data_IF_252021358659
#
_entry.id   IF_252021358659
#
_cell.length_a   1.000
_cell.length_b   1.000
_cell.length_c   1.000
_cell.angle_alpha   90.00
_cell.angle_beta   90.00
_cell.angle_gamma   90.00
#
_symmetry.space_group_name_H-M   'P 1'
#
loop_
_entity.id
_entity.type
_entity.pdbx_description
1 polymer ?
#
# COMPACT_ATOMS: atom_id res chain seq x y z
N UNK A 1 63.45 13.80 -14.22
CA UNK A 1 62.73 15.15 -14.62
C UNK A 1 61.68 14.87 -15.53
N UNK A 2 60.46 14.42 -14.01
CA UNK A 2 59.11 14.41 -14.48
C UNK A 2 58.02 14.32 -13.06
N UNK A 3 57.95 15.30 -12.02
CA UNK A 3 57.20 15.51 -11.18
C UNK A 3 55.76 15.35 -11.81
N UNK A 4 55.04 14.76 -12.00
CA UNK A 4 53.41 14.48 -11.93
C UNK A 4 52.50 14.99 -10.49
N UNK A 5 52.55 16.16 -10.24
CA UNK A 5 52.06 16.47 -8.79
C UNK A 5 50.09 16.41 -9.28
N UNK A 6 49.50 14.83 -8.53
CA UNK A 6 47.94 15.38 -8.22
C UNK A 6 47.34 15.57 -7.28
N UNK A 7 47.11 16.84 -7.93
CA UNK A 7 45.82 17.54 -6.56
C UNK A 7 44.82 17.29 -6.93
N UNK A 8 44.29 16.32 -6.16
CA UNK A 8 42.53 16.02 -6.14
C UNK A 8 41.67 16.85 -5.37
N UNK A 9 41.60 18.04 -6.49
CA UNK A 9 40.82 19.13 -5.88
C UNK A 9 39.33 18.01 -6.19
N UNK A 10 38.94 17.59 -4.44
CA UNK A 10 37.40 17.47 -4.04
C UNK A 10 36.61 18.81 -4.09
N UNK A 11 36.27 18.73 -5.25
CA UNK A 11 34.60 19.74 -5.95
C UNK A 11 34.11 19.50 -4.94
N UNK A 12 33.73 20.22 -3.79
CA UNK A 12 32.78 20.11 -2.85
C UNK A 12 31.46 21.08 -3.06
N UNK A 13 31.11 21.07 -4.52
CA UNK A 13 30.30 21.59 -5.47
C UNK A 13 29.03 20.50 -4.83
N UNK A 14 27.80 21.15 -4.31
CA UNK A 14 26.86 20.41 -4.30
C UNK A 14 26.90 19.55 -3.33
N UNK A 15 26.88 19.52 -1.83
CA UNK A 15 25.99 19.13 -1.25
C UNK A 15 24.38 19.39 -1.60
N UNK A 16 23.89 17.89 -1.55
CA UNK A 16 22.45 18.00 -2.43
C UNK A 16 21.46 18.89 -1.02
N UNK A 17 20.97 19.41 -1.69
CA UNK A 17 19.48 20.46 -0.60
C UNK A 17 18.63 19.55 0.17
N UNK A 18 19.12 18.19 0.34
CA UNK A 18 18.26 17.88 1.30
C UNK A 18 17.94 18.00 2.53
N UNK A 19 18.36 18.95 3.06
CA UNK A 19 18.81 19.73 4.59
C UNK A 19 17.47 20.76 4.68
N UNK A 20 16.64 21.07 4.00
CA UNK A 20 15.75 22.53 3.73
C UNK A 20 14.72 22.09 4.82
N UNK A 21 14.41 21.17 5.27
CA UNK A 21 13.25 20.92 5.93
C UNK A 21 13.22 19.94 7.68
N UNK A 22 14.12 19.96 8.80
CA UNK A 22 13.98 19.26 9.96
C UNK A 22 12.94 19.43 10.64
N UNK A 23 11.81 19.73 9.84
CA UNK A 23 10.53 19.22 10.56
C UNK A 23 10.75 17.42 11.23
N UNK A 24 10.33 17.50 12.36
CA UNK A 24 9.65 16.07 12.31
C UNK A 24 8.31 15.59 11.48
N UNK A 25 8.24 15.37 10.71
CA UNK A 25 7.26 15.35 9.64
C UNK A 25 6.97 13.75 10.21
N UNK A 26 6.10 14.67 11.28
CA UNK A 26 4.99 12.93 11.91
C UNK A 26 4.40 13.16 10.46
N UNK A 27 4.31 11.66 9.80
CA UNK A 27 3.56 10.96 8.34
C UNK A 27 2.51 11.28 8.13
N UNK A 28 1.68 10.99 9.20
CA UNK A 28 0.19 11.25 9.87
C UNK A 28 0.23 12.53 9.98
N UNK A 29 0.44 13.70 10.23
CA UNK A 29 0.15 14.94 10.15
C UNK A 29 0.09 15.60 9.42
N UNK A 30 1.02 15.62 7.97
CA UNK A 30 0.79 15.61 6.64
C UNK A 30 -0.28 15.28 5.80
N UNK A 31 -0.34 14.36 5.91
CA UNK A 31 -1.38 13.41 5.69
C UNK A 31 -2.85 13.54 6.03
N UNK A 32 -3.44 14.11 7.30
CA UNK A 32 -4.59 14.31 7.54
C UNK A 32 -5.15 15.42 7.87
N UNK A 33 -4.41 16.82 7.92
CA UNK A 33 -4.55 17.76 8.46
C UNK A 33 -5.53 18.34 7.47
N UNK A 34 -5.50 18.37 5.85
CA UNK A 34 -6.02 18.83 4.92
C UNK A 34 -7.06 17.99 4.71
N UNK A 35 -8.29 18.31 4.72
CA UNK A 35 -9.83 17.92 4.17
C UNK A 35 -9.68 17.88 2.59
N UNK A 36 -8.83 19.13 2.05
CA UNK A 36 -8.44 18.49 0.92
C UNK A 36 -7.59 17.07 0.51
N UNK A 37 -6.34 16.58 1.15
CA UNK A 37 -5.71 15.82 0.43
C UNK A 37 -6.75 14.17 1.33
N UNK A 38 -7.94 14.30 2.30
CA UNK A 38 -8.75 13.03 2.27
C UNK A 38 -9.69 13.13 1.08
N UNK A 39 -10.15 13.98 0.86
CA UNK A 39 -10.90 14.43 -0.87
C UNK A 39 -10.09 14.08 -1.85
N UNK A 40 -9.20 14.27 -2.04
CA UNK A 40 -8.02 13.82 -3.41
C UNK A 40 -8.49 12.69 -3.44
N UNK A 41 -7.93 11.76 -2.06
CA UNK A 41 -8.02 10.16 -1.32
C UNK A 41 -9.46 9.72 -2.59
N UNK A 42 -10.01 9.85 -1.94
CA UNK A 42 -11.74 9.52 -2.35
C UNK A 42 -11.93 9.46 -3.51
N UNK A 43 -11.34 10.61 -4.19
CA UNK A 43 -11.98 10.86 -5.68
C UNK A 43 -10.57 9.46 -6.50
N UNK A 44 -9.63 10.07 -6.02
CA UNK A 44 -8.73 8.94 -6.41
C UNK A 44 -9.26 7.70 -6.41
N UNK A 45 -9.82 7.32 -4.96
CA UNK A 45 -10.00 5.78 -4.78
C UNK A 45 -11.70 5.31 -5.48
N UNK A 46 -12.42 6.42 -6.00
CA UNK A 46 -13.77 6.47 -7.18
C UNK A 46 -13.64 6.73 -8.25
N UNK A 47 -12.24 6.93 -8.36
CA UNK A 47 -11.78 7.06 -9.75
C UNK A 47 -11.28 5.45 -10.66
N UNK A 48 -10.05 4.74 -9.41
CA UNK A 48 -9.41 3.80 -9.23
C UNK A 48 -11.04 2.53 -9.53
N UNK A 49 -11.67 2.65 -8.79
CA UNK A 49 -13.10 1.68 -8.49
C UNK A 49 -13.96 1.89 -9.79
N UNK A 50 -14.41 2.94 -10.27
CA UNK A 50 -15.19 3.29 -11.49
C UNK A 50 -14.26 2.18 -12.70
N UNK A 51 -13.25 2.73 -12.27
CA UNK A 51 -12.08 1.95 -13.62
C UNK A 51 -12.06 0.51 -13.40
N UNK A 52 -12.22 0.11 -12.75
CA UNK A 52 -11.64 -1.64 -12.31
C UNK A 52 -12.52 -2.17 -12.01
N UNK A 53 -14.27 -1.83 -11.74
CA UNK A 53 -15.64 -2.00 -11.84
C UNK A 53 -16.48 -1.28 -12.26
N UNK A 54 -16.33 -0.50 -12.21
CA UNK A 54 -17.59 0.65 -12.67
C UNK A 54 -17.63 0.14 -14.66
N UNK A 55 -16.70 0.63 -15.22
CA UNK A 55 -15.73 0.17 -16.45
C UNK A 55 -16.29 -1.19 -16.88
N UNK A 56 -15.88 -2.17 -16.46
CA UNK A 56 -15.89 -3.86 -17.19
C UNK A 56 -17.72 -3.99 -16.95
N UNK A 57 -18.21 -3.49 -15.70
CA UNK A 57 -19.63 -3.93 -15.35
C UNK A 57 -20.50 -3.08 -16.76
N UNK A 58 -20.28 -1.83 -16.81
CA UNK A 58 -20.89 -0.98 -17.77
C UNK A 58 -20.86 -1.74 -19.38
N UNK A 59 -19.72 -1.97 -19.39
CA UNK A 59 -19.04 -2.89 -21.35
C UNK A 59 -19.74 -4.12 -21.08
N UNK A 60 -20.42 -4.65 -19.52
CA UNK A 60 -20.66 -6.23 -19.53
C UNK A 60 -22.55 -5.90 -20.08
N UNK A 61 -22.62 -5.39 -19.42
CA UNK A 61 -24.20 -4.69 -19.83
C UNK A 61 -24.93 -4.10 -21.26
N UNK A 62 -24.06 -3.03 -21.37
CA UNK A 62 -23.38 -3.13 -23.34
C UNK A 62 -23.41 -4.29 -24.05
N UNK A 63 -22.82 -4.53 -23.79
CA UNK A 63 -22.39 -5.92 -24.76
C UNK A 63 -22.86 -7.20 -24.71
N UNK A 64 -23.76 -7.56 -23.62
CA UNK A 64 -24.83 -8.44 -23.66
C UNK A 64 -26.05 -8.36 -24.64
N UNK A 65 -26.18 -7.23 -25.01
CA UNK A 65 -27.27 -7.14 -25.95
C UNK A 65 -26.85 -7.60 -27.17
N UNK A 66 -25.58 -7.66 -27.72
CA UNK A 66 -25.43 -7.81 -28.75
C UNK A 66 -24.54 -9.11 -28.75
N UNK A 67 -24.43 -9.73 -27.99
CA UNK A 67 -23.21 -10.90 -28.18
C UNK A 67 -23.85 -12.01 -26.97
N UNK A 68 -23.26 -13.37 -27.12
CA UNK A 68 -23.54 -13.98 -26.12
C UNK A 68 -22.50 -14.27 -24.81
N UNK A 69 -22.93 -14.36 -23.67
CA UNK A 69 -22.91 -13.61 -22.66
C UNK A 69 -21.19 -14.34 -22.01
N UNK A 70 -20.85 -15.65 -22.56
CA UNK A 70 -19.25 -15.62 -22.84
C UNK A 70 -18.11 -14.32 -22.66
N UNK A 71 -19.14 -14.36 -24.34
CA UNK A 71 -17.73 -13.66 -25.08
C UNK A 71 -17.67 -11.75 -24.34
N UNK A 72 -18.79 -11.79 -24.23
CA UNK A 72 -19.10 -10.00 -23.00
C UNK A 72 -17.88 -10.32 -21.92
N UNK A 73 -18.46 -11.38 -21.28
CA UNK A 73 -17.21 -11.39 -20.17
C UNK A 73 -15.73 -11.84 -20.39
N UNK A 74 -15.15 -12.26 -21.83
CA UNK A 74 -14.55 -12.25 -21.90
C UNK A 74 -13.39 -11.04 -22.83
N UNK A 75 -14.08 -10.43 -23.02
CA UNK A 75 -13.93 -9.09 -23.64
C UNK A 75 -13.61 -8.18 -22.51
N UNK A 76 -14.77 -8.25 -21.37
CA UNK A 76 -14.63 -7.61 -20.07
C UNK A 76 -13.47 -7.80 -19.41
N UNK A 77 -12.52 -9.11 -19.50
CA UNK A 77 -11.78 -9.58 -18.82
C UNK A 77 -10.34 -9.44 -18.99
N UNK A 78 -10.27 -8.92 -20.77
CA UNK A 78 -9.47 -8.13 -21.33
C UNK A 78 -8.98 -7.02 -20.88
N UNK A 79 -10.01 -6.04 -20.52
CA UNK A 79 -8.82 -4.40 -19.79
C UNK A 79 -8.60 -5.06 -18.68
N UNK A 80 -8.94 -5.42 -17.53
CA UNK A 80 -8.25 -5.41 -15.96
C UNK A 80 -7.06 -6.17 -15.86
N UNK A 81 -6.75 -7.22 -17.17
CA UNK A 81 -5.87 -7.98 -17.86
C UNK A 81 -4.70 -7.38 -18.32
N UNK A 82 -5.23 -6.81 -19.26
CA UNK A 82 -4.02 -5.34 -19.93
C UNK A 82 -3.75 -4.59 -19.15
N UNK A 83 -4.34 -3.94 -18.36
CA UNK A 83 -3.97 -2.53 -17.17
C UNK A 83 -2.53 -3.56 -16.41
N UNK A 84 -3.24 -4.63 -15.65
CA UNK A 84 -2.47 -5.97 -15.05
C UNK A 84 -1.25 -5.57 -15.36
N UNK A 85 -0.79 -6.39 -16.59
CA UNK A 85 -0.05 -6.40 -17.73
C UNK A 85 1.16 -5.29 -18.17
N UNK A 86 0.09 -4.06 -18.22
CA UNK A 86 1.01 -2.49 -18.17
C UNK A 86 1.68 -2.23 -16.69
N UNK A 87 0.95 -2.75 -15.55
CA UNK A 87 1.66 -2.12 -14.15
C UNK A 87 2.75 -2.64 -14.20
N UNK A 88 2.62 -4.33 -14.19
CA UNK A 88 3.62 -5.12 -14.41
C UNK A 88 4.79 -5.03 -15.06
N UNK A 89 4.40 -4.50 -16.34
CA UNK A 89 5.86 -3.84 -17.22
C UNK A 89 6.38 -2.99 -16.80
N UNK A 90 5.41 -1.77 -16.70
CA UNK A 90 6.21 -0.93 -16.14
C UNK A 90 7.05 -0.23 -15.05
N UNK A 91 6.25 -0.91 -13.77
CA UNK A 91 6.61 -0.52 -12.36
C UNK A 91 7.29 -2.22 -12.11
N UNK A 92 7.23 -3.05 -12.59
CA UNK A 92 7.49 -4.47 -11.99
C UNK A 92 7.16 -4.89 -10.21
N UNK A 93 6.13 -4.29 -10.24
CA UNK A 93 5.48 -4.66 -9.04
C UNK A 93 3.84 -5.10 -9.29
N UNK A 94 4.16 -6.37 -8.68
CA UNK A 94 2.62 -6.92 -9.29
C UNK A 94 1.50 -6.37 -7.64
N UNK A 95 0.46 -5.82 -8.35
CA UNK A 95 -0.71 -4.65 -7.89
C UNK A 95 -1.66 -6.03 -7.73
N UNK A 96 -1.76 -6.47 -5.87
CA UNK A 96 -2.51 -7.93 -5.41
C UNK A 96 -3.87 -7.85 -6.15
N UNK A 97 -4.53 -6.39 -6.28
CA UNK A 97 -5.93 -6.64 -6.03
C UNK A 97 -5.96 -6.98 -7.94
N UNK A 98 -5.25 -5.81 -9.27
CA UNK A 98 -5.23 -6.50 -10.27
C UNK A 98 -4.97 -7.84 -10.34
N UNK A 99 -4.26 -8.48 -9.66
CA UNK A 99 -4.02 -9.96 -10.23
C UNK A 99 -4.87 -10.72 -9.32
N UNK A 100 -5.79 -10.38 -8.43
CA UNK A 100 -6.75 -10.90 -7.81
C UNK A 100 -8.31 -10.91 -8.70
N UNK A 101 -8.32 -10.03 -9.49
CA UNK A 101 -9.25 -9.66 -10.36
C UNK A 101 -9.10 -10.52 -11.64
N UNK A 102 -7.99 -10.72 -12.00
CA UNK A 102 -7.77 -12.12 -13.46
C UNK A 102 -7.68 -12.88 -12.89
N UNK A 103 -7.39 -13.30 -11.65
CA UNK A 103 -7.84 -14.59 -11.48
C UNK A 103 -9.46 -15.17 -11.21
N UNK A 104 -10.09 -13.85 -10.71
CA UNK A 104 -11.24 -13.92 -10.69
C UNK A 104 -12.00 -14.54 -12.14
N UNK A 105 -11.46 -13.68 -13.65
CA UNK A 105 -12.05 -13.68 -14.35
C UNK A 105 -11.52 -14.80 -14.74
N UNK A 106 -10.29 -15.48 -14.69
CA UNK A 106 -9.86 -16.75 -15.16
C UNK A 106 -11.08 -17.85 -15.01
N UNK A 107 -10.80 -18.07 -13.28
CA UNK A 107 -12.08 -18.86 -12.93
C UNK A 107 -13.14 -19.14 -13.39
N UNK A 108 -13.71 -17.46 -13.43
CA UNK A 108 -15.01 -17.53 -13.75
C UNK A 108 -15.30 -18.08 -15.26
N UNK A 109 -14.13 -17.56 -16.42
CA UNK A 109 -14.24 -18.63 -17.65
C UNK A 109 -14.39 -19.17 -17.49
N UNK A 110 -13.35 -20.45 -17.27
CA UNK A 110 -13.16 -21.50 -17.16
C UNK A 110 -14.73 -22.58 -16.53
N UNK A 111 -15.20 -21.92 -15.87
CA UNK A 111 -16.45 -22.15 -15.07
C UNK A 111 -17.35 -22.14 -15.79
N UNK A 112 -17.66 -20.99 -16.27
CA UNK A 112 -19.09 -20.67 -17.57
C UNK A 112 -18.89 -21.43 -18.39
N UNK A 113 -17.48 -21.85 -19.13
CA UNK A 113 -17.41 -22.99 -20.39
C UNK A 113 -18.06 -24.10 -20.21
N UNK A 114 -17.64 -24.53 -18.69
CA UNK A 114 -18.06 -25.86 -18.61
C UNK A 114 -19.35 -26.38 -18.43
N UNK A 115 -20.15 -25.86 -17.79
CA UNK A 115 -21.40 -26.25 -17.18
C UNK A 115 -22.87 -25.69 -17.64
N UNK A 116 -23.07 -24.40 -18.19
CA UNK A 116 -24.15 -23.84 -18.64
C UNK A 116 -25.46 -24.03 -17.62
N UNK A 117 -25.08 -24.62 -16.54
CA UNK A 117 -25.88 -24.01 -15.53
C UNK A 117 -26.22 -23.22 -14.20
N UNK A 118 -26.96 -22.79 -14.00
CA UNK A 118 -27.10 -21.52 -13.13
C UNK A 118 -26.66 -21.74 -11.65
N UNK A 119 -27.23 -23.19 -11.41
CA UNK A 119 -26.45 -23.37 -9.92
C UNK A 119 -24.93 -23.69 -9.73
N UNK A 120 -24.13 -23.31 -10.97
CA UNK A 120 -23.02 -23.94 -10.90
C UNK A 120 -22.39 -22.21 -11.11
N UNK A 121 -23.33 -21.56 -11.34
CA UNK A 121 -23.07 -20.12 -11.78
C UNK A 121 -22.69 -19.35 -9.96
N UNK A 122 -23.59 -19.73 -9.27
CA UNK A 122 -23.67 -19.40 -7.87
C UNK A 122 -22.61 -19.86 -7.46
N UNK A 123 -22.20 -21.22 -7.94
CA UNK A 123 -20.72 -22.18 -7.21
C UNK A 123 -19.43 -21.33 -7.48
N UNK A 124 -19.59 -20.49 -8.79
CA UNK A 124 -18.31 -20.12 -9.59
C UNK A 124 -18.29 -18.53 -8.49
N UNK A 125 -19.21 -17.72 -8.03
CA UNK A 125 -19.01 -16.78 -7.38
C UNK A 125 -18.29 -16.86 -6.07
N UNK A 126 -19.28 -18.49 -5.39
CA UNK A 126 -18.30 -18.49 -4.18
C UNK A 126 -16.77 -18.95 -4.05
N UNK A 127 -17.04 -19.89 -5.07
CA UNK A 127 -15.18 -20.25 -5.52
C UNK A 127 -14.24 -18.85 -5.71
N UNK A 128 -14.52 -17.54 -6.03
CA UNK A 128 -14.06 -16.49 -6.08
C UNK A 128 -13.52 -15.96 -4.60
N UNK A 129 -14.40 -15.81 -4.02
CA UNK A 129 -14.09 -15.47 -2.12
C UNK A 129 -13.25 -16.90 -1.44
N UNK A 130 -13.42 -18.10 -1.80
CA UNK A 130 -12.79 -18.99 -1.68
C UNK A 130 -11.02 -18.67 -1.60
N UNK A 131 -10.98 -18.49 -3.10
CA UNK A 131 -9.57 -17.65 -3.52
C UNK A 131 -9.02 -17.21 -2.79
N UNK A 132 -9.66 -15.70 -2.71
CA UNK A 132 -9.30 -14.53 -2.11
C UNK A 132 -8.99 -14.70 -0.71
N UNK A 133 -10.06 -15.68 0.32
CA UNK A 133 -9.88 -16.15 1.27
C UNK A 133 -8.44 -16.91 1.35
N UNK A 134 -8.16 -18.15 0.37
CA UNK A 134 -7.22 -18.85 0.61
C UNK A 134 -5.68 -17.97 0.62
N UNK A 135 -5.92 -16.64 -0.48
CA UNK A 135 -4.49 -15.73 -0.41
C UNK A 135 -4.44 -15.04 0.43
N UNK A 136 -5.67 -14.66 1.93
CA UNK A 136 -5.45 -13.84 3.02
C UNK A 136 -4.78 -14.93 4.13
N UNK A 137 -4.98 -16.23 3.72
CA UNK A 137 -4.25 -17.20 4.41
C UNK A 137 -2.74 -17.51 3.99
N UNK A 138 -2.65 -17.38 3.12
CA UNK A 138 -1.26 -17.22 2.26
C UNK A 138 -0.19 -15.92 2.70
N UNK A 139 -0.99 -14.95 2.95
CA UNK A 139 -0.09 -13.50 2.89
C UNK A 139 0.04 -13.85 5.10
N UNK A 140 -0.85 -14.45 5.69
CA UNK A 140 -0.19 -14.78 7.06
C UNK A 140 0.71 -15.39 6.97
N UNK A 141 1.58 -15.96 6.37
CA UNK A 141 2.57 -16.97 6.35
C UNK A 141 4.08 -16.29 6.71
N UNK A 142 4.68 -15.88 7.31
CA UNK A 142 5.82 -14.80 7.52
C UNK A 142 6.83 -15.21 7.35
N UNK A 143 6.60 -15.03 5.31
CA UNK A 143 8.33 -15.44 4.53
C UNK A 143 9.07 -14.33 4.46
N UNK A 144 10.17 -14.13 5.16
CA UNK A 144 11.21 -13.45 5.11
C UNK A 144 12.45 -13.70 4.33
N UNK A 145 12.47 -13.75 3.07
CA UNK A 145 13.75 -13.82 2.19
C UNK A 145 14.29 -12.85 2.32
N UNK A 146 15.37 -12.64 1.69
CA UNK A 146 16.33 -11.69 0.99
C UNK A 146 15.45 -10.89 0.37
N UNK A 147 14.89 -11.82 -0.90
CA UNK A 147 14.19 -10.89 -2.18
C UNK A 147 12.90 -11.06 -1.49
N UNK A 148 12.03 -11.60 -1.12
CA UNK A 148 10.68 -11.54 -0.88
C UNK A 148 10.13 -11.71 0.75
N UNK A 149 9.75 -10.31 0.74
CA UNK A 149 8.86 -10.09 2.56
C UNK A 149 7.40 -9.99 2.20
N UNK A 150 7.23 -11.28 2.67
CA UNK A 150 5.58 -11.26 2.31
C UNK A 150 5.28 -10.82 4.10
N UNK A 151 4.13 -9.83 3.70
CA UNK A 151 3.22 -8.80 4.91
C UNK A 151 1.83 -9.40 4.74
N UNK A 152 1.05 -9.48 5.51
CA UNK A 152 -0.43 -9.45 6.20
C UNK A 152 -0.94 -8.71 4.97
N UNK A 153 -1.94 -9.05 4.02
CA UNK A 153 -2.18 -8.50 3.03
C UNK A 153 -2.78 -6.79 3.52
N UNK A 154 -3.63 -7.15 4.59
CA UNK A 154 -4.10 -5.64 5.68
C UNK A 154 -3.29 -4.98 5.74
N UNK A 155 -1.86 -5.55 6.19
CA UNK A 155 -1.03 -4.51 6.39
C UNK A 155 -0.69 -3.85 4.99
N UNK A 156 -0.38 -4.05 3.35
CA UNK A 156 0.01 -4.05 2.46
C UNK A 156 -1.22 -2.73 1.65
N UNK A 157 -2.56 -2.94 2.25
CA UNK A 157 -3.70 -2.46 1.82
C UNK A 157 -3.51 -1.50 2.09
N UNK A 158 -3.33 -1.53 3.81
CA UNK A 158 -3.40 0.37 4.90
C UNK A 158 -2.27 0.83 4.21
N UNK A 159 -0.82 0.83 3.85
CA UNK A 159 -0.10 1.40 3.04
C UNK A 159 -0.36 1.77 2.27
N UNK A 160 -0.84 1.09 1.26
CA UNK A 160 -0.87 1.91 0.05
C UNK A 160 -2.46 2.66 0.16
N UNK A 161 -3.41 2.65 1.10
CA UNK A 161 -4.30 3.42 1.59
C UNK A 161 -3.96 4.60 2.29
N UNK A 162 -2.69 4.50 3.45
CA UNK A 162 -2.98 5.88 4.00
C UNK A 162 -1.40 5.98 4.41
N UNK A 163 -0.22 5.39 3.75
CA UNK A 163 1.00 6.04 4.00
C UNK A 163 1.74 6.56 2.63
N UNK A 164 1.99 7.07 2.25
CA UNK A 164 2.92 7.55 0.72
C UNK A 164 4.15 6.32 1.37
N UNK A 165 3.86 5.35 0.43
CA UNK A 165 4.78 4.17 0.81
C UNK A 165 6.28 4.19 0.12
N UNK A 166 6.58 5.62 -0.03
CA UNK A 166 7.99 6.34 -0.82
C UNK A 166 8.29 7.49 0.42
N UNK A 167 7.71 7.68 1.36
CA UNK A 167 8.09 8.71 2.79
C UNK A 167 9.02 8.08 3.76
N UNK A 168 10.34 8.57 3.20
CA UNK A 168 10.86 8.24 4.58
C UNK A 168 10.97 8.76 5.84
N UNK A 169 10.98 8.12 7.01
CA UNK A 169 11.05 8.82 8.58
C UNK A 169 12.38 8.94 8.99
N UNK A 170 12.68 9.86 9.65
CA UNK A 170 14.07 10.04 10.38
C UNK A 170 13.48 10.52 11.61
N UNK A 171 14.46 10.27 12.74
CA UNK A 171 14.58 10.38 14.25
C UNK A 171 15.88 10.32 14.35
N UNK A 172 15.97 10.89 15.79
CA UNK A 172 17.28 10.67 16.51
C UNK A 172 17.20 10.01 17.56
N UNK A 173 17.65 8.98 17.79
CA UNK A 173 18.03 8.04 18.68
C UNK A 173 18.26 8.54 20.66
N UNK A 174 18.09 7.89 21.51
CA UNK A 174 18.30 8.12 23.04
C UNK A 174 20.25 8.53 23.26
N UNK A 175 20.90 8.35 22.11
CA UNK A 175 22.15 8.76 22.01
C UNK A 175 22.87 9.53 20.98
N UNK A 176 21.50 10.50 20.20
CA UNK A 176 21.86 11.40 19.60
C UNK A 176 22.25 11.11 17.95
N UNK A 177 22.12 9.72 17.86
CA UNK A 177 22.08 9.08 16.50
C UNK A 177 21.13 9.50 15.81
N UNK A 178 21.14 10.00 14.50
CA UNK A 178 20.07 10.05 13.37
C UNK A 178 20.02 8.25 12.46
N UNK A 179 18.90 8.39 12.62
CA UNK A 179 18.04 7.27 12.19
C UNK A 179 17.53 7.31 10.66
N UNK A 180 17.04 6.79 9.76
CA UNK A 180 16.06 7.07 8.29
C UNK A 180 15.85 5.26 9.02
N UNK A 181 14.54 5.25 8.10
CA UNK A 181 13.96 4.14 7.23
C UNK A 181 13.10 4.71 6.69
N UNK A 182 12.63 3.80 5.95
CA UNK A 182 11.11 3.99 5.26
C UNK A 182 9.93 3.62 5.85
N UNK A 183 8.31 4.76 6.10
CA UNK A 183 7.79 4.73 6.92
C UNK A 183 7.10 3.47 7.02
N UNK A 184 6.76 3.02 6.01
CA UNK A 184 6.37 1.38 5.52
C UNK A 184 6.85 0.04 6.79
N UNK A 185 8.34 0.55 6.85
CA UNK A 185 9.23 -0.54 7.39
C UNK A 185 9.28 0.23 8.86
N UNK A 186 8.91 0.95 9.18
CA UNK A 186 9.32 1.72 10.84
C UNK A 186 8.06 1.33 11.08
N UNK A 187 6.87 1.61 10.83
CA UNK A 187 5.54 1.19 11.32
C UNK A 187 5.04 -0.82 11.20
N UNK A 188 5.55 -1.50 10.42
CA UNK A 188 6.04 -2.79 10.46
C UNK A 188 6.80 -3.01 12.00
N UNK A 189 8.09 -2.36 12.42
CA UNK A 189 8.80 -2.62 13.07
C UNK A 189 8.33 -2.69 14.48
N UNK A 190 6.78 -2.31 14.93
CA UNK A 190 6.11 -2.23 16.04
C UNK A 190 5.43 -3.24 16.12
N UNK A 191 5.78 -4.10 17.28
CA UNK A 191 4.98 -5.31 17.65
C UNK A 191 3.32 -5.63 17.49
N UNK A 192 2.93 -4.54 18.01
CA UNK A 192 1.29 -4.38 18.71
C UNK A 192 0.76 -4.00 17.01
N UNK A 193 1.82 -3.19 15.97
CA UNK A 193 0.56 -3.59 14.82
C UNK A 193 1.01 -4.37 13.92
N UNK A 194 1.97 -5.17 13.86
CA UNK A 194 1.75 -6.48 13.53
C UNK A 194 0.58 -7.26 13.67
N UNK A 195 0.66 -7.51 15.32
CA UNK A 195 -0.49 -8.46 15.39
C UNK A 195 -1.65 -7.92 15.05
N UNK A 196 -2.17 -6.77 15.55
CA UNK A 196 -3.57 -5.53 14.94
C UNK A 196 -3.74 -6.47 13.66
N UNK A 197 -2.72 -6.28 12.64
CA UNK A 197 -3.17 -6.86 10.96
C UNK A 197 -2.79 -8.19 10.84
N UNK A 198 -2.31 -9.15 11.44
CA UNK A 198 -2.21 -10.42 11.44
C UNK A 198 -3.89 -11.24 11.70
N UNK A 199 -4.35 -10.32 12.84
CA UNK A 199 -5.55 -10.72 13.77
C UNK A 199 -6.77 -10.03 12.53
N UNK A 200 -6.65 -8.75 11.95
CA UNK A 200 -7.09 -8.69 10.78
C UNK A 200 -7.20 -9.22 9.66
N UNK A 201 -6.35 -9.82 9.23
CA UNK A 201 -5.92 -10.96 7.93
C UNK A 201 -6.53 -12.17 8.32
N UNK A 202 -6.59 -12.32 9.09
CA UNK A 202 -6.83 -13.89 9.62
C UNK A 202 -8.87 -13.83 10.16
N UNK A 203 -8.88 -12.35 10.42
CA UNK A 203 -10.45 -12.45 10.31
C UNK A 203 -10.95 -12.41 8.91
N UNK A 204 -10.77 -11.69 7.79
CA UNK A 204 -10.91 -11.78 6.82
C UNK A 204 -10.63 -12.90 5.82
N UNK A 205 -9.67 -13.92 6.51
CA UNK A 205 -9.37 -15.45 5.66
C UNK A 205 -10.40 -16.28 6.25
N UNK A 206 -10.85 -15.69 7.70
CA UNK A 206 -11.95 -17.17 8.50
C UNK A 206 -13.62 -16.63 7.86
N UNK A 207 -13.92 -15.47 7.70
CA UNK A 207 -15.29 -15.03 7.46
C UNK A 207 -15.31 -15.77 5.78
N UNK A 208 -14.68 -15.13 4.75
CA UNK A 208 -14.69 -15.07 3.28
C UNK A 208 -14.78 -16.83 3.01
N UNK A 209 -14.12 -17.58 3.71
CA UNK A 209 -13.94 -19.06 3.74
C UNK A 209 -14.83 -19.67 4.14
N UNK A 210 -15.56 -19.28 5.06
CA UNK A 210 -16.79 -19.40 6.39
C UNK A 210 -17.82 -19.40 5.30
N UNK A 211 -18.33 -17.94 4.73
CA UNK A 211 -19.25 -17.58 3.36
C UNK A 211 -19.18 -18.64 2.76
N UNK A 212 -17.95 -19.11 1.67
CA UNK A 212 -17.79 -20.34 0.80
C UNK A 212 -18.40 -21.52 1.66
N UNK A 213 -17.89 -22.07 2.62
CA UNK A 213 -18.07 -23.25 3.32
C UNK A 213 -19.33 -22.90 3.21
N UNK A 214 -20.48 -21.98 3.81
CA UNK A 214 -21.58 -21.70 3.89
C UNK A 214 -22.57 -22.09 2.90
N UNK A 215 -21.98 -22.08 1.32
CA UNK A 215 -22.74 -21.45 0.53
C UNK A 215 -22.58 -22.94 -0.18
N UNK A 216 -21.18 -23.46 0.00
CA UNK A 216 -21.47 -24.80 -0.94
C UNK A 216 -22.35 -25.51 0.19
N UNK A 217 -22.36 -25.94 1.32
CA UNK A 217 -23.39 -26.80 2.04
C UNK A 217 -24.78 -26.26 1.35
N UNK A 218 -25.12 -24.80 1.81
CA UNK A 218 -26.68 -24.58 1.34
C UNK A 218 -26.60 -25.05 -0.75
N UNK A 219 -25.73 -25.05 -1.29
CA UNK A 219 -25.91 -25.76 -3.02
C UNK A 219 -25.94 -27.59 -2.77
N UNK A 220 -25.42 -28.02 -2.19
CA UNK A 220 -25.52 -29.52 -2.31
C UNK A 220 -26.25 -30.26 -1.12
N UNK A 221 -26.54 -29.67 0.30
CA UNK A 221 -27.15 -30.07 1.40
C UNK A 221 -28.33 -29.73 1.15
N UNK A 222 -29.04 -28.73 0.41
CA UNK A 222 -30.43 -28.27 0.62
C UNK A 222 -30.88 -28.10 -0.82
N UNK A 223 -32.51 -28.43 -0.72
CA UNK A 223 -33.60 -28.11 -2.07
C UNK A 223 -33.92 -26.73 -2.20
N UNK A 224 -33.11 -26.12 -1.46
CA UNK A 224 -33.25 -24.49 -1.26
C UNK A 224 -33.32 -23.95 -2.78
N UNK A 225 -34.03 -23.16 -3.62
CA UNK A 225 -34.42 -22.44 -4.36
C UNK A 225 -33.06 -21.13 -4.67
N UNK A 226 -32.48 -21.77 -6.07
CA UNK A 226 -31.12 -20.97 -6.38
C UNK A 226 -30.92 -19.42 -6.02
N UNK A 227 -32.09 -18.72 -6.16
CA UNK A 227 -32.64 -16.89 -5.67
C UNK A 227 -32.43 -17.29 -4.28
N UNK A 228 -33.15 -18.25 -3.31
CA UNK A 228 -33.04 -17.97 -1.83
C UNK A 228 -31.40 -18.42 -1.36
N UNK A 229 -30.75 -19.14 -1.99
CA UNK A 229 -28.94 -19.20 -1.98
C UNK A 229 -28.34 -17.90 -2.44
N UNK A 230 -29.19 -17.22 -3.43
CA UNK A 230 -28.29 -16.17 -3.66
C UNK A 230 -28.38 -15.16 -2.60
N UNK A 231 -29.44 -14.75 -2.59
CA UNK A 231 -30.38 -13.56 -1.40
C UNK A 231 -29.70 -14.09 -0.35
N UNK A 232 -29.68 -15.08 0.63
CA UNK A 232 -29.10 -15.28 1.49
C UNK A 232 -27.33 -15.42 1.86
N UNK A 233 -26.53 -15.70 0.69
CA UNK A 233 -25.31 -15.26 0.30
C UNK A 233 -24.84 -13.82 0.63
N UNK A 234 -25.67 -12.92 -0.31
CA UNK A 234 -25.40 -11.65 -0.77
C UNK A 234 -25.87 -11.54 1.08
N UNK A 235 -26.99 -11.72 1.97
CA UNK A 235 -26.77 -10.68 3.42
C UNK A 235 -25.57 -11.45 3.70
N UNK A 236 -24.98 -12.51 4.10
CA UNK A 236 -24.04 -12.82 4.57
C UNK A 236 -22.64 -12.27 3.98
N UNK A 237 -22.53 -11.83 3.01
CA UNK A 237 -21.72 -11.11 2.67
C UNK A 237 -21.29 -9.80 3.01
N UNK A 238 -22.43 -9.22 2.64
CA UNK A 238 -23.12 -7.67 3.13
C UNK A 238 -22.61 -7.57 4.91
N UNK A 239 -22.95 -8.87 5.61
CA UNK A 239 -22.62 -8.25 7.09
C UNK A 239 -21.23 -8.36 7.36
N UNK A 240 -20.76 -9.46 6.53
CA UNK A 240 -19.59 -9.43 7.33
C UNK A 240 -18.67 -8.27 6.34
N UNK A 241 -18.24 -7.87 5.07
CA UNK A 241 -17.93 -6.81 4.93
C UNK A 241 -18.43 -5.47 6.06
N UNK A 242 -19.50 -5.35 6.43
CA UNK A 242 -19.68 -4.24 7.90
C UNK A 242 -19.00 -4.68 8.73
N UNK A 243 -19.02 -5.63 9.61
CA UNK A 243 -18.26 -6.43 10.42
C UNK A 243 -16.36 -5.95 10.62
N UNK A 244 -15.76 -6.47 9.56
CA UNK A 244 -14.83 -6.07 8.92
C UNK A 244 -14.03 -4.85 8.46
N UNK A 245 -15.30 -4.05 7.87
CA UNK A 245 -14.86 -2.88 7.78
C UNK A 245 -14.77 -1.98 9.46
N UNK A 246 -15.79 -2.16 10.20
CA UNK A 246 -15.69 -1.51 11.30
C UNK A 246 -14.62 -1.88 11.60
N UNK A 247 -13.86 -3.19 12.31
CA UNK A 247 -12.74 -3.29 12.45
C UNK A 247 -11.87 -3.42 11.93
N UNK A 248 -11.74 -2.93 10.85
CA UNK A 248 -10.20 -2.40 9.63
C UNK A 248 -9.63 -0.78 10.52
N UNK A 249 -11.23 0.03 10.74
CA UNK A 249 -11.13 1.24 11.34
C UNK A 249 -10.54 1.45 12.77
N UNK A 250 -11.73 0.44 13.23
CA UNK A 250 -10.38 -0.05 14.81
C UNK A 250 -8.72 -0.10 14.97
N UNK A 251 -8.62 -1.39 14.08
CA UNK A 251 -7.33 -1.09 13.52
C UNK A 251 -6.87 -0.03 13.54
N UNK A 252 -6.61 0.59 12.42
CA UNK A 252 -6.38 2.00 11.68
C UNK A 252 -6.02 3.04 13.04
N UNK A 253 -7.22 3.01 13.91
CA UNK A 253 -7.14 4.00 15.02
C UNK A 253 -6.34 3.54 16.30
N UNK A 254 -6.02 2.19 16.37
CA UNK A 254 -5.44 1.50 17.35
C UNK A 254 -3.67 1.69 16.28
N UNK A 255 -3.72 1.50 15.40
CA UNK A 255 -1.99 1.65 14.48
C UNK A 255 -1.78 2.98 14.88
N UNK A 256 -2.45 4.21 14.43
CA UNK A 256 -2.51 5.62 14.96
C UNK A 256 -1.63 5.87 16.58
N UNK A 257 -2.86 5.33 17.52
CA UNK A 257 -2.44 5.90 18.82
C UNK A 257 -1.16 4.80 19.02
N UNK A 258 -0.87 3.79 18.72
CA UNK A 258 0.68 2.98 18.98
C UNK A 258 1.77 3.95 18.18
N UNK A 259 1.86 4.54 16.73
CA UNK A 259 3.06 5.07 16.16
C UNK A 259 3.03 6.17 16.74
N UNK A 260 1.67 7.23 17.50
CA UNK A 260 2.08 8.27 18.30
C UNK A 260 2.82 8.13 19.45
N UNK A 261 2.41 6.70 20.28
CA UNK A 261 2.94 6.71 21.57
C UNK A 261 4.43 6.10 21.51
N UNK A 262 4.57 5.70 20.29
CA UNK A 262 6.17 5.06 20.09
C UNK A 262 7.32 6.24 19.47
N UNK A 263 6.53 7.51 18.78
CA UNK A 263 6.94 8.88 18.74
C UNK A 263 7.94 9.61 19.87
N UNK A 264 6.50 9.47 20.61
CA UNK A 264 6.89 10.26 22.28
C UNK A 264 8.04 9.58 22.96
N UNK A 265 7.93 8.52 22.81
CA UNK A 265 9.07 7.43 23.59
C UNK A 265 10.51 7.52 23.11
N UNK A 266 10.55 7.56 21.57
CA UNK A 266 11.90 7.05 20.56
C UNK A 266 12.44 8.24 20.70
N UNK A 267 11.70 9.44 19.90
CA UNK A 267 11.64 10.40 19.04
C UNK A 267 12.44 11.15 19.70
N UNK A 268 13.58 11.45 19.97
CA UNK A 268 14.48 12.75 20.43
C UNK A 268 14.96 13.81 19.66
N UNK A 269 14.58 13.62 18.57
CA UNK A 269 14.55 15.26 17.08
C UNK A 269 14.32 16.37 17.99
N UNK A 270 12.77 16.66 18.92
CA UNK A 270 12.57 18.14 19.44
C UNK A 270 13.65 17.97 20.46
N UNK A 271 14.53 17.29 21.21
CA UNK A 271 15.29 17.49 22.15
C UNK A 271 16.46 17.78 22.13
N UNK A 272 17.42 17.48 20.68
CA UNK A 272 18.78 17.44 20.24
C UNK A 272 18.41 18.45 18.52
N UNK A 273 17.34 18.74 18.07
CA UNK A 273 17.14 19.72 16.75
C UNK A 273 17.80 20.86 17.23
N UNK A 274 17.16 21.39 18.28
CA UNK A 274 18.40 23.05 18.73
C UNK A 274 19.81 22.69 18.22
N UNK A 275 20.13 21.79 19.26
CA UNK A 275 21.57 21.63 18.94
C UNK A 275 22.27 21.14 17.61
N UNK A 276 21.49 20.70 17.06
CA UNK A 276 21.86 20.50 15.11
C UNK A 276 22.00 21.78 14.26
N UNK A 277 20.74 22.44 15.21
CA UNK A 277 20.61 23.90 14.35
C UNK A 277 21.92 24.55 14.38
N UNK A 278 22.27 24.87 16.16
CA UNK A 278 23.69 25.02 15.97
C UNK A 278 24.80 24.90 15.78
N UNK A 279 24.90 23.58 15.17
CA UNK A 279 26.23 23.01 14.72
C UNK A 279 26.11 23.10 13.63
N UNK A 280 25.07 23.35 12.65
CA UNK A 280 24.89 23.73 11.36
C UNK A 280 25.29 25.11 11.21
N UNK A 281 24.49 26.24 12.28
CA UNK A 281 24.94 27.69 12.02
C UNK A 281 26.37 27.82 11.92
N UNK A 282 27.22 27.19 12.69
CA UNK A 282 28.42 27.29 13.33
C UNK A 282 29.35 26.88 12.22
N UNK A 283 29.05 25.69 11.00
CA UNK A 283 29.58 25.44 10.04
C UNK A 283 29.45 25.87 8.38
N UNK A 284 28.07 27.35 9.04
CA UNK A 284 27.95 28.00 7.84
C UNK A 284 28.80 29.02 7.84
N UNK A 285 29.06 29.46 9.32
CA UNK A 285 29.67 30.53 8.94
C UNK A 285 31.40 30.49 8.79
N UNK A 286 31.79 29.13 9.05
CA UNK A 286 33.02 29.34 9.01
C UNK A 286 33.37 29.20 7.26
N UNK A 287 32.18 28.19 6.48
CA UNK A 287 32.84 28.43 5.27
C UNK A 287 32.09 29.94 4.44
N UNK A 288 31.45 30.36 5.21
CA UNK A 288 31.69 31.86 4.76
C UNK A 288 33.05 32.55 4.49
N UNK A 289 33.67 32.34 5.77
CA UNK A 289 34.75 33.15 6.02
C UNK A 289 35.64 32.76 5.58
N UNK A 290 36.21 31.02 4.72
CA UNK A 290 36.89 30.94 3.96
C UNK A 290 36.27 31.10 2.58
N UNK A 291 35.86 31.61 2.25
CA UNK A 291 35.26 32.62 0.59
C UNK A 291 35.38 33.93 0.80
N UNK A 292 35.48 34.47 2.25
CA UNK A 292 36.00 35.97 2.27
C UNK A 292 37.37 35.85 2.02
N UNK A 293 37.86 35.25 2.33
CA UNK A 293 39.39 34.91 2.78
C UNK A 293 39.85 34.56 1.21
N UNK A 294 39.49 34.08 0.29
CA UNK A 294 39.95 33.50 -0.54
C UNK A 294 39.52 34.86 -2.38
N UNK A 295 37.99 35.61 -1.95
CA UNK A 295 38.02 36.41 -2.79
C UNK A 295 38.82 37.91 -2.75
N UNK A 296 39.06 38.13 -1.15
CA UNK A 296 40.18 39.28 -0.69
C UNK A 296 41.76 38.75 -1.39
N UNK A 297 41.91 37.41 -1.41
CA UNK A 297 43.16 37.44 -2.04
C UNK A 297 43.44 37.63 -4.10
N UNK A 298 41.97 36.86 -4.25
CA UNK A 298 41.77 37.49 -5.96
C UNK A 298 42.10 38.89 -6.33
N UNK A 299 41.20 39.69 -5.47
CA UNK A 299 41.50 40.98 -5.68
C UNK A 299 42.13 41.81 -5.26
N UNK A 300 42.98 41.29 -4.62
CA UNK A 300 44.84 41.91 -4.21
C UNK A 300 45.38 41.26 -5.07
N UNK A 301 45.65 40.18 -5.85
CA UNK A 301 46.17 39.60 -6.78
C UNK A 301 45.94 40.28 -8.75
N UNK A 302 45.01 41.06 -8.96
CA UNK A 302 44.09 41.97 -9.63
C UNK A 302 44.64 43.05 -9.95
N UNK A 303 45.06 43.69 -8.35
CA UNK A 303 45.53 44.89 -8.03
C UNK A 303 46.98 45.08 -8.66
#
# INVERSE_FOLDING_TARGET
KKMVTFRERVSFDRAPSYYSEVTPINPWESTFNSKQHLFQQLISFFFILFITVGIPLTLFFTTRNHIEAIYSLLICAILPLLYMVSVLIRYHKLDIFSFLLVLTYIISGVVSLATGDTTITLLRDSAVTAVVALLFYATMLPIENKWIKIRPLTFILSTEMLIDAKATYHWINPKGIRQEMSVVDWVWSMRKIRIYHYCLTCGWATFLMADYIVRVIMVIATDISVHNIYLSGSIIVIIELIIMSVLGVIVAVMTRKVTREWVQDNDYTEKYGWKMEQLRSFQYQHHEEDHEDDEEIEEVQDR
#
